data_IF_218719780214
#
_entry.id   IF_218719780214
#
_cell.length_a   1.000
_cell.length_b   1.000
_cell.length_c   1.000
_cell.angle_alpha   90.00
_cell.angle_beta   90.00
_cell.angle_gamma   90.00
#
_symmetry.space_group_name_H-M   'P 1'
#
loop_
_entity.id
_entity.type
_entity.pdbx_description
1 polymer ?
#
# COMPACT_ATOMS: atom_id res chain seq x y z
N UNK A 1 -2.57 5.87 -12.68
CA UNK A 1 -3.12 7.11 -11.85
C UNK A 1 -2.45 7.33 -10.81
N UNK A 2 -2.08 8.76 -9.99
CA UNK A 2 -1.22 9.10 -8.73
C UNK A 2 -1.78 9.71 -7.99
N UNK A 3 -2.02 9.76 -6.89
CA UNK A 3 -2.03 10.67 -5.65
C UNK A 3 -1.31 11.89 -6.07
N UNK A 4 -2.18 13.29 -5.47
CA UNK A 4 -1.49 14.71 -5.95
C UNK A 4 -2.17 14.83 -4.49
N UNK A 5 -1.06 15.66 -3.40
CA UNK A 5 -0.82 16.41 -2.40
C UNK A 5 -1.53 18.05 -2.44
N UNK A 6 -2.58 18.46 -1.75
CA UNK A 6 -3.19 20.15 -1.77
C UNK A 6 -3.18 20.45 -0.33
N UNK A 7 -2.35 21.30 -0.11
CA UNK A 7 -2.03 21.99 1.22
C UNK A 7 -3.24 23.00 1.29
N UNK A 8 -4.21 22.84 2.07
CA UNK A 8 -5.11 23.74 2.31
C UNK A 8 -5.01 24.58 3.70
N UNK A 9 -4.74 25.77 4.07
CA UNK A 9 -4.21 26.29 5.26
C UNK A 9 -3.03 25.69 6.11
N UNK A 10 -2.84 24.83 7.17
CA UNK A 10 -2.42 24.30 7.45
C UNK A 10 -2.08 22.86 7.14
N UNK A 11 -3.06 22.10 6.57
CA UNK A 11 -3.20 20.78 6.41
C UNK A 11 -3.30 20.61 4.99
N UNK A 12 -2.96 19.25 5.08
CA UNK A 12 -2.13 18.38 3.97
C UNK A 12 -3.39 17.15 3.43
N UNK A 13 -3.85 17.50 1.84
CA UNK A 13 -5.46 16.50 0.99
C UNK A 13 -4.93 15.97 0.11
N UNK A 14 -5.23 14.54 -0.03
CA UNK A 14 -4.90 13.71 -0.98
C UNK A 14 -6.10 13.53 -1.88
N UNK A 15 -5.56 13.65 -3.48
CA UNK A 15 -6.32 13.92 -4.92
C UNK A 15 -5.47 12.52 -5.55
N UNK A 16 -6.87 11.72 -5.86
CA UNK A 16 -6.44 10.22 -6.98
C UNK A 16 -6.72 11.72 -7.83
N UNK A 17 -5.43 11.32 -9.15
CA UNK A 17 -5.71 12.11 -10.32
C UNK A 17 -4.96 11.22 -11.61
N UNK A 18 -5.26 11.71 -12.90
CA UNK A 18 -5.00 11.00 -14.02
C UNK A 18 -4.17 12.07 -14.59
N UNK A 19 -3.05 11.68 -15.64
CA UNK A 19 -2.84 12.64 -16.81
C UNK A 19 -3.22 12.04 -18.00
N UNK A 20 -3.29 13.11 -18.66
CA UNK A 20 -4.15 12.87 -20.48
C UNK A 20 -3.46 13.75 -20.84
N UNK A 21 -2.61 13.45 -22.04
CA UNK A 21 -2.35 13.96 -23.21
C UNK A 21 -3.11 14.78 -23.74
N UNK A 22 -2.97 16.00 -23.64
CA UNK A 22 -3.96 17.51 -24.57
C UNK A 22 -3.00 17.06 -26.23
N UNK A 23 -3.80 16.38 -26.97
CA UNK A 23 -3.45 16.38 -28.17
C UNK A 23 -3.19 17.79 -29.27
N UNK A 24 -4.31 18.65 -28.93
CA UNK A 24 -4.45 20.07 -29.88
C UNK A 24 -3.22 21.26 -29.03
N UNK A 25 -3.35 21.32 -27.46
CA UNK A 25 -2.10 22.15 -26.81
C UNK A 25 -1.11 21.23 -26.66
N UNK A 26 -0.61 19.96 -27.13
CA UNK A 26 0.38 19.46 -27.09
C UNK A 26 1.26 19.54 -25.60
N UNK A 27 0.23 19.05 -24.71
CA UNK A 27 0.93 19.55 -23.05
C UNK A 27 -0.06 18.31 -22.37
N UNK A 28 0.62 18.21 -21.08
CA UNK A 28 -0.65 17.38 -20.18
C UNK A 28 -1.44 18.01 -19.40
N UNK A 29 -2.75 17.45 -19.84
CA UNK A 29 -3.38 17.72 -18.80
C UNK A 29 -3.82 16.69 -17.50
N UNK A 30 -4.39 17.50 -16.09
CA UNK A 30 -4.53 16.77 -15.25
C UNK A 30 -5.84 16.26 -14.89
N UNK A 31 -6.74 15.45 -14.81
CA UNK A 31 -7.95 15.02 -14.77
C UNK A 31 -7.99 14.77 -12.87
N UNK A 32 -9.06 14.87 -12.41
CA UNK A 32 -9.44 14.70 -11.31
C UNK A 32 -10.24 13.40 -11.24
N UNK A 33 -9.86 12.46 -10.40
CA UNK A 33 -10.26 11.11 -10.38
C UNK A 33 -11.60 11.26 -8.82
N UNK A 34 -11.08 11.55 -7.53
CA UNK A 34 -11.65 11.52 -6.35
C UNK A 34 -10.83 12.14 -5.30
N UNK A 35 -11.36 12.62 -4.13
CA UNK A 35 -10.93 13.00 -2.69
C UNK A 35 -10.46 11.58 -2.42
N UNK A 36 -9.20 11.89 -1.66
CA UNK A 36 -9.14 10.48 -0.81
C UNK A 36 -8.97 10.76 1.06
N UNK A 37 -9.02 12.20 0.89
CA UNK A 37 -9.36 12.57 2.29
C UNK A 37 -7.94 13.43 3.10
N UNK A 38 -7.70 13.53 4.21
CA UNK A 38 -6.54 14.28 4.88
C UNK A 38 -5.55 13.59 4.85
N UNK A 39 -4.47 14.14 5.06
CA UNK A 39 -3.26 13.09 4.97
C UNK A 39 -2.57 13.40 6.62
N UNK A 40 -2.51 12.20 7.09
CA UNK A 40 -1.39 12.08 8.33
C UNK A 40 0.09 11.26 7.88
N UNK A 41 0.93 12.44 8.89
CA UNK A 41 1.98 11.67 8.59
C UNK A 41 2.33 11.21 9.49
N UNK A 42 2.82 10.07 10.16
CA UNK A 42 3.33 9.27 11.31
C UNK A 42 4.63 9.05 11.01
N UNK A 43 5.55 9.75 11.92
CA UNK A 43 7.17 9.44 11.99
C UNK A 43 7.30 7.61 12.03
N UNK A 44 8.49 7.00 11.24
CA UNK A 44 9.19 5.99 11.42
C UNK A 44 9.79 5.65 12.78
N UNK A 45 9.24 4.86 13.85
CA UNK A 45 10.10 5.04 15.17
C UNK A 45 10.48 3.83 14.91
N UNK A 46 10.45 2.50 14.66
CA UNK A 46 11.12 1.47 14.63
C UNK A 46 11.33 0.70 13.04
N UNK A 47 11.96 -0.28 13.19
CA UNK A 47 12.79 -1.10 12.41
C UNK A 47 12.47 -2.57 12.39
N UNK A 48 11.41 -2.71 12.80
CA UNK A 48 10.83 -4.45 12.84
C UNK A 48 10.97 -5.13 11.61
N UNK A 49 11.34 -6.03 11.21
CA UNK A 49 11.77 -6.91 10.24
C UNK A 49 10.48 -8.49 10.21
N UNK A 50 10.05 -8.98 9.23
CA UNK A 50 8.96 -10.11 9.63
C UNK A 50 9.49 -11.25 10.61
N UNK A 51 10.48 -11.44 10.14
CA UNK A 51 11.27 -12.92 11.43
C UNK A 51 11.37 -12.28 12.59
N UNK A 52 10.69 -10.72 13.01
CA UNK A 52 10.74 -11.00 14.53
C UNK A 52 9.14 -11.04 14.98
N UNK A 53 8.42 -10.74 14.35
CA UNK A 53 6.63 -10.85 14.61
C UNK A 53 6.42 -12.15 14.51
N UNK A 54 6.86 -13.17 13.54
CA UNK A 54 6.26 -14.30 13.06
C UNK A 54 7.58 -15.34 13.40
N UNK A 55 7.30 -16.33 14.45
CA UNK A 55 8.76 -17.50 14.41
C UNK A 55 8.77 -17.61 13.06
N UNK A 56 9.63 -17.60 12.02
CA UNK A 56 9.35 -17.72 11.08
C UNK A 56 11.01 -18.97 10.64
N UNK A 57 10.79 -19.89 10.24
CA UNK A 57 12.37 -20.25 10.18
C UNK A 57 13.01 -19.86 9.09
N UNK A 58 12.19 -19.65 7.50
CA UNK A 58 13.05 -19.24 6.69
C UNK A 58 11.66 -18.46 5.80
N UNK A 59 12.28 -17.23 4.90
CA UNK A 59 10.94 -16.62 4.17
C UNK A 59 10.38 -17.58 2.98
N UNK A 60 11.17 -17.91 2.36
CA UNK A 60 10.79 -19.24 1.78
C UNK A 60 9.97 -19.98 2.19
N UNK A 61 9.94 -21.37 3.15
CA UNK A 61 9.02 -21.94 4.10
C UNK A 61 7.78 -21.03 3.92
N UNK A 62 7.68 -19.51 5.05
CA UNK A 62 6.61 -18.74 4.96
C UNK A 62 5.83 -18.56 3.85
N UNK A 63 6.49 -18.56 2.79
CA UNK A 63 5.89 -17.37 1.51
C UNK A 63 5.04 -18.92 0.88
N UNK A 64 5.83 -20.26 1.08
CA UNK A 64 5.05 -21.53 0.20
C UNK A 64 4.06 -21.56 0.95
N UNK A 65 3.99 -21.61 2.30
CA UNK A 65 2.93 -22.38 3.15
C UNK A 65 1.72 -21.39 3.35
N UNK A 66 1.89 -20.11 3.10
CA UNK A 66 0.88 -19.03 3.64
C UNK A 66 -0.11 -18.48 2.52
N UNK A 67 -1.05 -18.20 3.04
CA UNK A 67 -1.97 -17.12 1.80
C UNK A 67 -2.02 -16.19 1.24
N UNK A 68 -1.55 -15.83 0.39
CA UNK A 68 -1.26 -14.80 -0.62
C UNK A 68 -1.39 -13.41 0.43
N UNK A 69 -3.32 -13.33 0.50
CA UNK A 69 -3.86 -12.41 1.24
C UNK A 69 -3.39 -11.71 2.87
N UNK A 70 -2.62 -13.01 3.53
CA UNK A 70 -2.46 -12.64 4.64
C UNK A 70 -0.79 -12.52 4.49
N UNK A 71 0.31 -12.88 3.63
CA UNK A 71 1.39 -12.58 3.27
C UNK A 71 1.47 -10.85 3.40
N UNK A 72 0.23 -9.92 2.24
CA UNK A 72 0.37 -8.70 2.15
C UNK A 72 0.01 -7.93 3.87
N UNK A 73 -1.22 -8.72 4.24
CA UNK A 73 -1.44 -8.24 5.40
C UNK A 73 -0.17 -8.53 6.38
N UNK A 74 0.58 -9.39 6.42
CA UNK A 74 1.73 -9.59 7.62
C UNK A 74 2.63 -8.34 7.17
N UNK A 75 2.94 -8.42 5.79
CA UNK A 75 3.81 -7.13 5.37
C UNK A 75 3.33 -5.90 5.75
N UNK A 76 2.01 -5.29 5.51
CA UNK A 76 1.46 -4.10 5.75
C UNK A 76 1.80 -3.96 7.51
N UNK A 77 1.22 -5.16 8.03
CA UNK A 77 0.95 -4.92 9.85
C UNK A 77 2.54 -4.40 9.98
N UNK A 78 3.64 -4.83 9.44
CA UNK A 78 5.01 -5.01 9.85
C UNK A 78 5.64 -3.41 9.79
N UNK A 79 5.16 -2.97 8.63
CA UNK A 79 5.20 -1.30 8.56
C UNK A 79 4.31 -0.34 9.50
N UNK A 80 2.58 -0.77 9.57
CA UNK A 80 2.04 -0.09 11.07
C UNK A 80 2.99 -0.11 12.35
N UNK A 81 3.29 -1.18 12.37
CA UNK A 81 3.97 -1.35 13.77
C UNK A 81 5.37 -0.26 14.07
N UNK A 82 5.93 -0.29 12.66
CA UNK A 82 7.17 0.89 12.55
C UNK A 82 6.71 1.83 12.71
N UNK A 83 5.43 2.22 12.41
CA UNK A 83 4.92 3.40 12.57
C UNK A 83 3.81 4.03 13.68
N UNK A 84 4.62 2.85 14.88
CA UNK A 84 3.90 2.84 16.10
C UNK A 84 2.25 3.30 16.09
N UNK A 85 1.59 2.25 15.36
CA UNK A 85 0.23 2.06 15.42
C UNK A 85 -0.18 1.24 16.01
N UNK A 86 -1.05 1.06 16.83
CA UNK A 86 -1.26 0.22 18.17
C UNK A 86 -2.50 -0.89 17.50
N UNK A 87 -1.93 -2.02 18.05
CA UNK A 87 -3.06 -3.37 17.10
C UNK A 87 -4.20 -3.53 18.06
N UNK A 88 -5.38 -3.51 17.99
CA UNK A 88 -6.79 -3.91 18.20
C UNK A 88 -7.34 -5.11 17.55
N UNK A 89 -7.18 -6.04 17.68
CA UNK A 89 -8.01 -7.57 16.50
C UNK A 89 -7.22 -6.93 15.28
N UNK A 90 -8.20 -6.70 14.44
CA UNK A 90 -7.63 -6.36 13.25
C UNK A 90 -7.68 -4.92 12.53
N UNK A 91 -7.40 -4.10 13.70
CA UNK A 91 -7.89 -2.66 13.30
C UNK A 91 -6.33 -2.17 14.06
N UNK A 92 -5.82 -1.19 13.49
CA UNK A 92 -4.41 -0.56 13.90
C UNK A 92 -4.85 0.73 13.72
N UNK A 93 -4.56 1.55 15.20
CA UNK A 93 -4.82 2.67 15.90
C UNK A 93 -3.56 3.26 15.42
N UNK A 94 -3.64 4.42 15.13
CA UNK A 94 -2.81 5.59 15.04
C UNK A 94 -3.37 6.93 15.88
N UNK A 95 -3.01 8.16 16.09
CA UNK A 95 -3.00 8.87 16.98
C UNK A 95 -4.32 9.09 16.65
N UNK A 96 -5.12 9.63 15.46
CA UNK A 96 -6.04 10.40 14.45
C UNK A 96 -7.20 9.59 13.75
N UNK A 97 -6.44 8.45 13.13
CA UNK A 97 -6.68 7.67 12.61
C UNK A 97 -6.50 5.94 12.26
N UNK A 98 -7.70 4.94 11.71
CA UNK A 98 -7.63 4.22 12.02
C UNK A 98 -7.26 3.55 10.44
N UNK A 99 -6.68 1.82 10.23
CA UNK A 99 -6.13 1.41 9.36
C UNK A 99 -7.18 -0.45 9.58
N UNK A 100 -8.39 -0.40 9.02
CA UNK A 100 -8.81 -1.86 8.98
C UNK A 100 -8.47 -2.65 7.69
N UNK A 101 -7.25 -3.48 8.28
CA UNK A 101 -6.79 -4.65 6.98
C UNK A 101 -7.98 -5.65 6.49
N UNK A 102 -8.88 -5.93 7.24
CA UNK A 102 -10.40 -6.63 6.92
C UNK A 102 -10.94 -6.13 5.88
N UNK A 103 -11.67 -5.02 6.03
CA UNK A 103 -12.15 -3.79 5.28
C UNK A 103 -11.31 -3.32 4.10
N UNK A 104 -9.91 -3.27 4.23
CA UNK A 104 -8.91 -2.29 3.22
C UNK A 104 -9.53 -1.13 3.05
N UNK A 105 -9.91 -0.21 4.68
CA UNK A 105 -10.36 0.90 4.70
C UNK A 105 -9.10 1.45 5.76
N UNK A 106 -8.82 2.78 5.25
CA UNK A 106 -7.85 4.06 6.48
C UNK A 106 -8.91 5.13 6.46
N UNK A 107 -9.45 5.07 7.80
CA UNK A 107 -10.25 6.46 7.81
C UNK A 107 -9.75 7.13 9.60
N UNK A 108 -10.43 8.28 9.65
CA UNK A 108 -10.08 9.26 10.71
C UNK A 108 -10.92 8.75 11.77
N UNK A 109 -11.14 9.44 13.03
CA UNK A 109 -11.61 9.31 14.03
C UNK A 109 -13.22 9.82 13.93
N UNK A 110 -13.86 9.98 13.20
CA UNK A 110 -14.77 10.79 12.41
C UNK A 110 -15.27 9.57 11.56
N UNK A 111 -14.76 8.42 11.70
CA UNK A 111 -15.09 7.51 10.44
C UNK A 111 -14.77 8.19 8.91
N UNK A 112 -14.30 9.09 8.24
CA UNK A 112 -14.23 9.95 7.13
C UNK A 112 -13.07 9.40 6.62
N UNK A 113 -13.12 8.80 4.82
CA UNK A 113 -11.84 8.20 4.70
C UNK A 113 -10.36 8.72 5.12
N UNK A 114 -9.36 9.28 4.87
CA UNK A 114 -8.26 9.21 5.16
C UNK A 114 -7.10 8.75 4.62
N UNK A 115 -6.01 10.01 4.63
CA UNK A 115 -4.83 9.18 4.07
C UNK A 115 -3.61 9.07 4.96
N UNK A 116 -2.55 8.23 4.95
CA UNK A 116 -1.87 7.94 6.15
C UNK A 116 -0.22 7.92 4.69
N UNK A 117 0.68 9.11 5.09
CA UNK A 117 1.54 9.22 4.72
C UNK A 117 2.41 8.33 4.95
N UNK A 118 3.24 7.53 4.45
CA UNK A 118 4.29 6.45 5.24
C UNK A 118 5.08 6.05 4.10
N UNK A 119 6.77 6.03 4.66
CA UNK A 119 7.88 5.61 3.55
C UNK A 119 7.74 6.42 2.21
N UNK A 120 7.76 6.01 1.19
CA UNK A 120 7.93 7.02 -0.09
C UNK A 120 6.30 6.77 -1.05
N UNK A 121 5.01 6.51 0.08
CA UNK A 121 3.73 6.07 -0.85
C UNK A 121 2.96 6.84 0.39
N UNK A 122 1.49 6.74 -0.11
CA UNK A 122 0.44 6.65 1.04
C UNK A 122 -0.67 5.68 1.28
N UNK A 123 -0.58 5.31 2.30
CA UNK A 123 -2.05 4.24 2.47
C UNK A 123 -3.20 4.86 3.10
N UNK A 124 -3.95 3.96 2.39
CA UNK A 124 -5.08 4.40 1.70
C UNK A 124 -6.36 3.56 0.93
N UNK A 125 -7.58 3.63 1.65
CA UNK A 125 -8.17 2.75 0.73
C UNK A 125 -7.95 2.05 -0.81
N UNK A 126 -7.74 2.97 -1.61
CA UNK A 126 -7.06 2.83 -2.50
C UNK A 126 -5.67 2.23 -3.39
N UNK A 127 -4.74 2.55 -2.73
CA UNK A 127 -3.61 1.78 -2.37
C UNK A 127 -3.85 0.54 -1.63
N UNK A 128 -4.52 0.30 -0.36
CA UNK A 128 -4.48 -1.05 -0.08
C UNK A 128 -5.69 -1.59 -1.37
N UNK A 129 -6.86 -1.50 -2.12
CA UNK A 129 -7.55 -2.25 -2.34
C UNK A 129 -6.51 -2.74 -4.01
N UNK A 130 -5.36 -1.52 -4.53
CA UNK A 130 -4.43 -1.71 -5.41
C UNK A 130 -3.44 -3.30 -5.36
N UNK A 131 -3.59 -2.71 -4.31
CA UNK A 131 -2.26 -3.94 -3.86
C UNK A 131 -2.86 -5.02 -3.96
N UNK A 132 -4.19 -4.90 -2.94
CA UNK A 132 -4.50 -7.00 -3.16
C UNK A 132 -5.19 -7.54 -4.34
N UNK A 133 -5.58 -6.30 -5.33
CA UNK A 133 -6.18 -6.63 -6.44
C UNK A 133 -5.04 -6.50 -7.44
N UNK A 134 -3.87 -6.53 -7.29
CA UNK A 134 -2.65 -6.46 -8.08
C UNK A 134 -2.18 -7.92 -9.02
N UNK A 135 -3.55 -8.58 -9.68
CA UNK A 135 -3.40 -9.95 -10.18
C UNK A 135 -2.10 -10.13 -11.16
N UNK A 136 -1.31 -11.08 -11.83
CA UNK A 136 -1.45 -10.23 -13.48
C UNK A 136 -2.10 -10.76 -14.28
N UNK A 137 -1.86 -9.84 -15.73
CA UNK A 137 -2.73 -9.41 -16.63
C UNK A 137 -2.04 -9.51 -17.81
N UNK A 138 -1.38 -10.37 -17.91
CA UNK A 138 -0.45 -10.41 -19.38
C UNK A 138 0.67 -11.22 -19.10
N UNK A 139 0.94 -11.96 -20.09
CA UNK A 139 1.82 -13.05 -20.12
C UNK A 139 3.55 -12.34 -20.23
N UNK A 140 3.43 -11.00 -20.08
CA UNK A 140 4.55 -10.09 -19.87
C UNK A 140 4.94 -9.97 -18.47
N UNK A 141 5.48 -10.75 -17.61
CA UNK A 141 6.46 -10.82 -16.44
C UNK A 141 7.23 -9.63 -16.00
N UNK A 142 7.73 -9.19 -16.54
CA UNK A 142 8.15 -7.90 -16.46
C UNK A 142 7.27 -6.61 -16.31
N UNK A 143 6.55 -6.67 -17.00
CA UNK A 143 5.49 -5.63 -16.73
C UNK A 143 4.89 -5.80 -15.54
N UNK A 144 4.03 -7.35 -14.92
CA UNK A 144 3.71 -7.21 -14.09
C UNK A 144 4.53 -7.28 -13.01
N UNK A 145 6.10 -7.35 -12.65
CA UNK A 145 6.95 -7.22 -11.55
C UNK A 145 6.91 -5.73 -11.46
N UNK A 146 6.69 -4.95 -12.71
CA UNK A 146 7.14 -3.12 -12.42
C UNK A 146 5.56 -2.52 -11.63
N UNK A 147 4.18 -3.48 -12.09
CA UNK A 147 3.12 -2.88 -11.74
C UNK A 147 3.28 -3.14 -10.09
N UNK A 148 3.35 -4.28 -9.77
CA UNK A 148 3.52 -4.87 -8.48
C UNK A 148 4.26 -4.10 -7.55
N UNK A 149 5.54 -4.19 -7.62
CA UNK A 149 6.35 -2.71 -7.48
C UNK A 149 6.22 -1.88 -7.28
N UNK A 150 5.30 -0.60 -8.11
CA UNK A 150 4.47 0.03 -8.11
C UNK A 150 3.41 0.08 -7.23
N UNK A 151 2.51 -0.48 -6.77
CA UNK A 151 1.58 -0.38 -6.34
C UNK A 151 2.13 -0.86 -4.48
N UNK A 152 3.39 -1.62 -3.84
CA UNK A 152 4.49 -1.47 -2.75
C UNK A 152 4.31 0.31 -2.49
N UNK A 153 5.15 0.36 -3.48
CA UNK A 153 5.63 2.08 -2.81
C UNK A 153 4.19 3.10 -3.16
N UNK A 154 3.32 2.99 -3.70
CA UNK A 154 2.18 3.58 -3.87
C UNK A 154 1.61 3.52 -2.34
N UNK A 155 1.23 2.30 -2.23
CA UNK A 155 1.26 2.00 -0.64
C UNK A 155 1.81 2.39 0.14
N UNK A 156 2.80 3.13 0.40
CA UNK A 156 4.24 3.31 1.22
C UNK A 156 4.44 2.05 1.80
N UNK A 157 4.65 0.83 1.70
CA UNK A 157 5.00 0.03 1.70
C UNK A 157 6.93 -0.30 1.64
N UNK A 158 7.19 -1.10 2.70
CA UNK A 158 8.88 -0.73 2.03
C UNK A 158 8.73 -2.26 2.24
N UNK A 159 9.54 -2.99 0.92
CA UNK A 159 9.48 -4.63 0.60
C UNK A 159 11.06 -4.71 0.38
N UNK A 160 12.10 -5.61 1.60
CA UNK A 160 13.13 -5.78 0.43
C UNK A 160 12.65 -6.72 -0.49
N UNK A 161 13.93 -6.93 -1.36
CA UNK A 161 13.99 -7.40 -2.72
C UNK A 161 13.82 -9.15 -2.30
N UNK A 162 14.44 -9.69 -1.54
CA UNK A 162 14.25 -11.29 -1.53
C UNK A 162 12.68 -11.21 -1.73
N UNK A 163 11.95 -10.47 -0.24
CA UNK A 163 11.06 -10.89 0.37
C UNK A 163 9.83 -10.70 -1.24
N UNK A 164 9.87 -9.57 -2.08
CA UNK A 164 9.69 -9.34 -2.97
C UNK A 164 9.81 -10.28 -3.73
N UNK A 165 10.45 -11.05 -4.68
CA UNK A 165 11.04 -12.06 -5.43
C UNK A 165 10.23 -13.17 -4.92
N UNK A 166 9.77 -13.39 -3.50
CA UNK A 166 9.31 -14.51 -3.34
C UNK A 166 7.70 -14.38 -3.30
N UNK A 167 7.58 -13.46 -3.03
CA UNK A 167 5.81 -12.58 -3.14
C UNK A 167 5.78 -12.89 -4.75
N UNK A 168 6.45 -12.19 -5.81
CA UNK A 168 6.44 -11.83 -6.79
C UNK A 168 6.09 -13.71 -7.79
N UNK A 169 6.92 -14.50 -7.35
CA UNK A 169 7.32 -15.59 -7.83
C UNK A 169 5.54 -16.48 -7.93
N UNK A 170 5.68 -16.59 -6.29
CA UNK A 170 4.08 -16.98 -5.80
C UNK A 170 2.77 -16.35 -6.19
N UNK A 171 2.66 -14.84 -6.75
CA UNK A 171 1.69 -14.01 -7.54
C UNK A 171 1.49 -15.35 -9.06
N UNK A 172 2.92 -15.18 -9.28
CA UNK A 172 3.08 -15.21 -11.69
C UNK A 172 3.04 -16.58 -10.97
N UNK A 173 3.34 -17.79 -10.51
CA UNK A 173 3.16 -19.03 -10.52
C UNK A 173 2.23 -19.40 -10.12
N UNK A 174 0.84 -19.48 -9.29
CA UNK A 174 -0.26 -19.74 -9.09
C UNK A 174 -1.48 -19.22 -10.11
N UNK A 175 -1.15 -18.41 -11.16
CA UNK A 175 -2.15 -18.32 -12.89
C UNK A 175 -1.70 -18.81 -13.44
N UNK A 176 -0.36 -19.56 -13.55
CA UNK A 176 0.17 -20.05 -14.79
C UNK A 176 -0.03 -22.09 -14.90
N UNK A 177 -0.98 -22.18 -14.13
CA UNK A 177 -2.15 -23.34 -14.14
C UNK A 177 -3.26 -22.95 -13.62
#
# INVERSE_FOLDING_TARGET
MYIRTKKLKKEDYAYLVNSKWNKTKRTSKQQFNGYLGRIYKPEKQFNIKLNSIKRIDSNESYIANTQLQEILKDVIIIDLLNHNLRQNKYIYEGQDYYVDLVKLKVYNKKFNPCVIKMNNGFLCDYTLKNLFNTLPSSTNEVEFGKKLARAFIEAGIEINQELFVLIFDKIYKKEAI
#
